data_IF_805105523520
#
_entry.id   IF_805105523520
#
_cell.length_a   1.000
_cell.length_b   1.000
_cell.length_c   1.000
_cell.angle_alpha   90.00
_cell.angle_beta   90.00
_cell.angle_gamma   90.00
#
_symmetry.space_group_name_H-M   'P 1'
#
loop_
_entity.id
_entity.type
_entity.pdbx_description
1 polymer ?
#
# COMPACT_ATOMS: atom_id res chain seq x y z
N UNK A 1 -11.62 -19.52 -8.54
CA UNK A 1 -10.39 -19.76 -9.54
C UNK A 1 -9.35 -18.09 -9.83
N UNK A 2 -8.53 -17.53 -9.86
CA UNK A 2 -7.97 -16.21 -10.43
C UNK A 2 -9.03 -16.10 -11.56
N UNK A 3 -9.30 -14.80 -11.54
CA UNK A 3 -9.86 -14.57 -12.83
C UNK A 3 -8.69 -13.87 -14.21
N UNK A 4 -8.64 -14.00 -15.06
CA UNK A 4 -8.06 -13.72 -16.54
C UNK A 4 -7.06 -12.48 -16.68
N UNK A 5 -7.54 -11.06 -15.68
CA UNK A 5 -6.61 -10.55 -15.27
C UNK A 5 -5.61 -10.62 -14.35
N UNK A 6 -6.31 -11.43 -13.08
CA UNK A 6 -5.15 -11.85 -12.22
C UNK A 6 -3.86 -12.88 -12.74
N UNK A 7 -4.81 -13.70 -13.58
CA UNK A 7 -4.01 -14.87 -14.48
C UNK A 7 -2.27 -13.97 -15.10
N UNK A 8 -3.45 -12.97 -15.55
CA UNK A 8 -2.33 -11.81 -16.25
C UNK A 8 -0.76 -11.45 -15.65
N UNK A 9 -1.47 -10.75 -14.42
CA UNK A 9 -0.92 -10.28 -13.28
C UNK A 9 0.27 -11.44 -13.05
N UNK A 10 0.03 -12.25 -12.52
CA UNK A 10 0.61 -13.27 -11.96
C UNK A 10 1.52 -13.84 -12.98
N UNK A 11 1.86 -13.97 -14.62
CA UNK A 11 2.65 -14.13 -15.35
C UNK A 11 3.45 -12.79 -15.58
N UNK A 12 2.66 -11.75 -15.86
CA UNK A 12 3.34 -10.48 -16.04
C UNK A 12 4.98 -10.38 -14.61
N UNK A 13 4.63 -10.76 -13.34
CA UNK A 13 5.65 -10.89 -12.41
C UNK A 13 6.55 -12.47 -12.66
N UNK A 14 6.04 -13.20 -12.55
CA UNK A 14 6.92 -14.35 -12.61
C UNK A 14 7.49 -14.08 -14.21
N UNK A 15 7.52 -13.57 -15.11
CA UNK A 15 8.12 -12.92 -16.63
C UNK A 15 9.38 -12.17 -16.67
N UNK A 16 8.91 -11.19 -14.92
CA UNK A 16 9.60 -10.19 -14.70
C UNK A 16 9.19 -8.92 -16.16
N UNK A 17 7.98 -9.37 -16.97
CA UNK A 17 8.00 -8.23 -18.14
C UNK A 17 8.10 -7.09 -18.46
N UNK A 18 8.70 -6.23 -19.27
CA UNK A 18 9.78 -5.29 -19.56
C UNK A 18 8.37 -4.19 -19.73
N UNK A 19 6.67 -4.45 -19.80
CA UNK A 19 5.87 -3.37 -19.41
C UNK A 19 5.87 -2.93 -17.83
N UNK A 20 6.05 -3.81 -16.85
CA UNK A 20 5.93 -3.62 -15.85
C UNK A 20 7.28 -2.89 -15.30
N UNK A 21 8.41 -3.00 -15.88
CA UNK A 21 9.89 -2.35 -15.72
C UNK A 21 9.97 -0.72 -16.28
N UNK A 22 9.06 -0.78 -16.98
CA UNK A 22 9.01 0.48 -18.05
C UNK A 22 8.13 1.33 -16.81
N UNK A 23 6.76 1.12 -16.63
CA UNK A 23 6.32 1.55 -15.15
C UNK A 23 6.92 2.20 -14.21
N UNK A 24 7.56 0.74 -13.50
CA UNK A 24 8.61 1.22 -12.14
C UNK A 24 9.72 2.12 -12.51
N UNK A 25 10.16 2.54 -14.14
CA UNK A 25 11.19 3.16 -13.91
C UNK A 25 10.79 4.92 -13.73
N UNK A 26 9.29 5.05 -14.67
CA UNK A 26 8.96 6.34 -14.32
C UNK A 26 8.48 6.36 -12.28
N UNK A 27 8.16 5.41 -11.74
CA UNK A 27 7.57 5.71 -10.19
C UNK A 27 9.23 5.57 -9.29
N UNK A 28 10.15 5.32 -9.84
CA UNK A 28 11.25 5.58 -9.18
C UNK A 28 11.51 7.40 -9.11
N UNK A 29 11.31 8.16 -10.05
CA UNK A 29 11.34 9.45 -10.07
C UNK A 29 10.16 10.03 -9.15
N UNK A 30 8.62 9.60 -9.04
CA UNK A 30 7.96 10.03 -8.19
C UNK A 30 8.20 10.09 -6.60
N UNK A 31 7.59 11.11 -6.01
CA UNK A 31 7.47 10.61 -4.82
C UNK A 31 7.38 9.69 -4.02
N UNK A 32 7.55 9.54 -2.94
CA UNK A 32 7.29 7.95 -2.10
C UNK A 32 5.88 7.93 -1.72
N UNK A 33 4.81 8.51 -1.68
CA UNK A 33 3.66 8.62 -1.99
C UNK A 33 2.81 9.57 -2.91
N UNK A 34 2.51 8.94 -3.55
CA UNK A 34 2.07 9.96 -5.18
C UNK A 34 0.29 9.25 -4.92
N UNK A 35 -0.48 10.20 -5.44
CA UNK A 35 -2.14 9.95 -5.09
C UNK A 35 -1.93 9.62 -7.00
N UNK A 36 -2.74 8.80 -7.34
CA UNK A 36 -3.08 8.15 -8.86
C UNK A 36 -4.76 8.13 -9.22
N UNK A 37 -5.05 8.56 -10.32
CA UNK A 37 -6.63 8.63 -10.71
C UNK A 37 -7.02 7.37 -10.83
N UNK A 38 -6.48 6.36 -11.21
CA UNK A 38 -7.00 5.07 -11.72
C UNK A 38 -6.35 3.50 -11.19
N UNK A 39 -6.67 2.93 -10.36
CA UNK A 39 -6.01 1.65 -10.05
C UNK A 39 -5.10 0.99 -10.68
N UNK A 40 -3.84 0.09 -11.19
CA UNK A 40 -3.41 -0.30 -11.89
C UNK A 40 -3.74 -1.94 -11.89
N UNK A 41 -4.22 -2.46 -10.64
CA UNK A 41 -5.58 -3.32 -11.24
C UNK A 41 -6.75 -3.26 -10.63
N UNK A 42 -7.26 -2.77 -11.79
CA UNK A 42 -8.90 -2.94 -11.39
C UNK A 42 -9.53 -3.74 -10.52
N UNK A 43 -9.66 -5.19 -11.14
CA UNK A 43 -10.20 -6.16 -10.60
C UNK A 43 -10.10 -6.13 -8.63
N UNK A 44 -8.78 -6.12 -8.47
CA UNK A 44 -7.59 -6.10 -7.15
C UNK A 44 -8.46 -5.53 -6.36
N UNK A 45 -8.87 -3.78 -7.19
CA UNK A 45 -8.99 -3.16 -6.45
C UNK A 45 -10.79 -3.26 -6.32
N UNK A 46 -11.14 -3.64 -6.78
CA UNK A 46 -13.18 -3.52 -7.09
C UNK A 46 -13.22 -4.99 -5.57
N UNK A 47 -12.12 -5.89 -5.60
CA UNK A 47 -12.17 -6.73 -4.56
C UNK A 47 -12.48 -6.45 -3.28
N UNK A 48 -11.25 -5.36 -3.08
CA UNK A 48 -10.88 -4.57 -2.12
C UNK A 48 -12.53 -3.36 -2.01
N UNK A 49 -13.17 -3.55 -1.98
CA UNK A 49 -14.27 -2.44 -2.19
C UNK A 49 -14.14 -0.92 -3.36
N UNK A 50 -13.27 -1.17 -4.18
CA UNK A 50 -13.05 0.51 -4.81
C UNK A 50 -14.00 0.11 -5.88
N UNK A 51 -14.77 1.53 -5.67
CA UNK A 51 -16.01 2.42 -6.73
C UNK A 51 -15.00 3.37 -7.41
N UNK A 52 -15.79 3.57 -8.61
CA UNK A 52 -15.35 4.66 -8.99
C UNK A 52 -16.26 6.24 -8.95
N UNK A 53 -16.20 6.44 -8.03
CA UNK A 53 -16.95 7.33 -7.11
C UNK A 53 -16.10 8.75 -6.49
N UNK A 54 -17.09 9.88 -6.37
CA UNK A 54 -15.69 11.05 -5.70
C UNK A 54 -15.80 10.73 -4.31
N UNK A 55 -14.70 10.80 -3.75
CA UNK A 55 -14.36 10.41 -2.09
C UNK A 55 -13.67 8.89 -2.30
N UNK A 56 -13.24 8.60 -3.30
CA UNK A 56 -12.60 7.39 -3.14
C UNK A 56 -11.36 7.81 -3.45
N UNK A 57 -10.09 7.76 -3.15
CA UNK A 57 -8.55 7.85 -3.56
C UNK A 57 -7.48 6.78 -3.70
N UNK A 58 -7.09 6.37 -4.47
CA UNK A 58 -6.24 5.33 -4.63
C UNK A 58 -4.62 6.35 -4.75
N UNK A 59 -3.68 6.05 -3.44
CA UNK A 59 -2.63 5.99 -3.48
C UNK A 59 -1.43 5.13 -3.62
N UNK A 60 -0.28 5.33 -4.31
CA UNK A 60 0.72 4.53 -4.65
C UNK A 60 1.93 4.97 -3.81
N UNK A 61 2.48 3.83 -2.74
CA UNK A 61 3.16 3.88 -1.43
C UNK A 61 3.99 3.12 -2.18
N UNK A 62 5.53 3.77 -2.27
CA UNK A 62 6.49 3.05 -2.14
C UNK A 62 7.35 2.82 -0.96
N UNK A 63 7.40 1.61 -0.36
CA UNK A 63 8.37 1.36 1.01
C UNK A 63 9.50 0.59 1.12
N UNK A 64 10.33 0.86 1.25
CA UNK A 64 11.75 0.46 1.45
C UNK A 64 11.97 -1.12 1.68
N UNK A 65 13.13 -2.06 0.39
CA UNK A 65 12.84 -3.12 1.02
C UNK A 65 13.97 -3.55 2.20
N UNK A 66 13.89 -4.78 2.38
CA UNK A 66 14.79 -4.91 4.03
C UNK A 66 14.39 -5.51 5.28
N UNK A 67 15.43 -5.87 5.60
CA UNK A 67 14.68 -5.73 7.39
C UNK A 67 14.84 -4.48 8.19
N UNK A 68 14.02 -4.73 9.50
CA UNK A 68 14.57 -3.77 10.69
C UNK A 68 16.04 -3.63 10.91
N UNK A 69 16.63 -2.11 11.37
CA UNK A 69 17.67 -1.77 12.11
C UNK A 69 16.93 -0.92 13.34
N UNK A 70 17.73 -1.39 14.43
CA UNK A 70 17.46 -0.51 15.76
C UNK A 70 18.97 0.31 15.56
N UNK A 71 18.51 1.49 16.44
CA UNK A 71 19.14 2.83 16.90
C UNK A 71 20.36 1.52 17.39
N UNK A 72 22.04 1.88 17.55
CA UNK A 72 22.86 1.44 18.50
C UNK A 72 22.48 1.50 19.81
N UNK A 73 22.43 1.38 20.87
CA UNK A 73 22.59 1.76 22.21
C UNK A 73 23.78 2.20 22.55
N UNK A 74 23.64 3.65 23.36
CA UNK A 74 24.85 4.27 23.71
C UNK A 74 25.85 3.61 25.17
N UNK A 75 24.73 3.33 26.18
CA UNK A 75 25.58 2.67 26.90
C UNK A 75 25.44 1.50 27.45
N UNK A 76 25.81 0.54 28.48
CA UNK A 76 26.15 -0.36 28.61
C UNK A 76 24.83 -1.55 29.35
N UNK A 77 24.76 -2.53 27.83
CA UNK A 77 23.58 -3.60 27.83
C UNK A 77 23.87 -5.30 28.37
N UNK A 78 23.35 -5.98 28.52
CA UNK A 78 23.39 -7.09 28.18
C UNK A 78 23.70 -7.72 26.86
N UNK A 79 24.66 -8.69 26.55
CA UNK A 79 25.38 -8.86 25.53
C UNK A 79 23.72 -9.31 24.25
N UNK A 80 22.90 -10.30 25.26
CA UNK A 80 21.61 -10.54 24.07
C UNK A 80 20.77 -8.85 23.99
N UNK A 81 20.97 -8.12 24.22
CA UNK A 81 20.27 -6.50 23.71
C UNK A 81 21.56 -5.42 23.04
N UNK A 82 22.72 -6.03 22.69
CA UNK A 82 22.97 -5.27 21.84
C UNK A 82 22.79 -5.25 20.36
N UNK A 83 21.99 -6.36 20.18
CA UNK A 83 21.52 -6.84 18.86
C UNK A 83 21.06 -5.33 18.08
N UNK A 84 21.44 -5.31 16.69
CA UNK A 84 21.03 -4.07 15.60
C UNK A 84 20.83 -4.25 14.76
N UNK A 85 21.28 -5.62 14.07
CA UNK A 85 21.05 -5.91 12.75
C UNK A 85 20.22 -7.43 11.93
N UNK A 86 19.56 -8.05 12.05
CA UNK A 86 19.01 -8.99 11.30
C UNK A 86 17.96 -8.91 12.38
N UNK A 87 17.10 -7.90 12.79
CA UNK A 87 16.05 -7.53 13.53
C UNK A 87 14.58 -7.73 12.10
N UNK A 88 14.16 -8.72 12.41
CA UNK A 88 12.62 -8.71 11.76
C UNK A 88 11.92 -7.61 12.28
N UNK A 89 10.83 -6.88 11.66
CA UNK A 89 9.78 -6.28 12.11
C UNK A 89 8.49 -7.11 12.20
N UNK A 90 7.89 -7.14 13.25
CA UNK A 90 6.42 -7.55 13.51
C UNK A 90 5.48 -7.07 12.26
N UNK A 91 5.70 -5.91 12.02
CA UNK A 91 4.37 -5.36 10.62
C UNK A 91 4.86 -6.01 9.65
N UNK A 92 4.04 -6.29 9.13
CA UNK A 92 4.30 -6.70 7.68
C UNK A 92 5.01 -5.14 6.31
N UNK A 93 5.36 -5.08 5.01
CA UNK A 93 4.96 -4.17 4.22
C UNK A 93 4.26 -3.46 4.20
N UNK A 94 3.37 -4.11 3.77
CA UNK A 94 1.87 -3.78 3.66
C UNK A 94 1.16 -2.90 4.43
N UNK A 95 1.42 -3.17 5.35
CA UNK A 95 0.42 -2.60 7.12
C UNK A 95 1.46 -1.09 7.22
N UNK A 96 2.87 -1.22 6.99
CA UNK A 96 3.47 0.18 7.09
C UNK A 96 3.00 1.00 5.86
N UNK A 97 2.69 0.34 4.68
CA UNK A 97 2.42 1.31 3.77
C UNK A 97 0.93 1.89 4.01
N UNK A 98 0.09 1.00 4.41
CA UNK A 98 -1.00 1.50 5.06
C UNK A 98 -0.90 2.77 5.87
N UNK A 99 -0.18 2.51 7.09
CA UNK A 99 0.19 3.37 7.82
C UNK A 99 0.37 4.68 7.93
N UNK A 100 1.76 4.50 6.81
CA UNK A 100 2.51 6.01 6.37
C UNK A 100 1.36 6.80 5.94
N UNK A 101 0.44 5.69 4.73
CA UNK A 101 -0.87 6.89 3.63
C UNK A 101 -1.53 7.45 4.57
N UNK A 102 -2.15 6.62 5.73
CA UNK A 102 -2.98 7.29 6.76
C UNK A 102 -2.25 8.23 7.52
N UNK A 103 -1.13 8.06 7.58
CA UNK A 103 -0.21 9.61 8.68
C UNK A 103 -0.46 10.73 7.81
N UNK A 104 -0.36 10.40 6.55
CA UNK A 104 -0.82 11.69 5.55
C UNK A 104 -1.87 11.99 5.24
N UNK A 105 -3.23 10.95 5.12
CA UNK A 105 -4.40 11.65 4.86
C UNK A 105 -5.48 10.74 6.32
N UNK A 106 -5.31 11.87 6.88
CA UNK A 106 -5.76 11.12 8.37
C UNK A 106 -7.40 11.26 8.41
N UNK A 107 -7.54 12.55 7.17
CA UNK A 107 -9.82 12.69 7.03
C UNK A 107 -10.19 11.53 6.35
N UNK A 108 -9.33 10.46 5.89
CA UNK A 108 -9.40 9.45 4.93
C UNK A 108 -9.71 8.34 5.55
N UNK A 109 -10.77 7.13 5.20
CA UNK A 109 -10.08 5.80 6.22
C UNK A 109 -9.47 4.90 5.26
N UNK A 110 -8.89 3.70 5.30
CA UNK A 110 -8.73 3.12 4.63
C UNK A 110 -9.46 1.81 4.36
N UNK A 111 -10.06 1.55 2.93
CA UNK A 111 -10.70 0.55 2.36
C UNK A 111 -9.96 -0.82 2.27
N UNK A 112 -8.45 -0.86 1.71
CA UNK A 112 -7.47 -1.75 1.70
C UNK A 112 -6.58 -1.40 0.54
N UNK A 113 -5.54 -2.25 0.91
CA UNK A 113 -4.42 -2.33 -0.47
C UNK A 113 -4.19 -3.30 -1.05
N UNK A 114 -3.13 -3.47 -2.20
CA UNK A 114 -2.79 -4.52 -2.69
C UNK A 114 -1.42 -4.28 -3.22
N UNK A 115 -0.49 -5.61 -3.50
CA UNK A 115 1.10 -5.25 -3.99
C UNK A 115 0.62 -5.40 -6.12
N UNK A 116 1.73 -4.43 -6.25
CA UNK A 116 1.86 -3.92 -7.46
C UNK A 116 3.20 -4.83 -8.08
N UNK A 117 4.63 -4.36 -7.22
CA UNK A 117 5.67 -4.20 -7.67
C UNK A 117 6.77 -4.54 -6.96
N UNK A 118 8.18 -5.12 -6.71
CA UNK A 118 8.91 -5.14 -5.68
C UNK A 118 9.82 -5.26 -6.88
N UNK A 119 11.05 -3.90 -6.71
CA UNK A 119 12.72 -4.53 -6.91
C UNK A 119 13.38 -4.65 -6.34
N UNK A 120 14.67 -4.38 -5.95
CA UNK A 120 15.94 -4.82 -5.27
C UNK A 120 15.78 -3.62 -3.91
N UNK A 121 15.39 -2.40 -4.04
CA UNK A 121 15.08 -1.53 -3.26
C UNK A 121 13.55 -0.88 -2.46
N UNK A 122 12.66 -1.12 -3.00
CA UNK A 122 11.02 -0.90 -2.87
C UNK A 122 10.50 -1.99 -2.98
N UNK A 123 9.17 -1.81 -2.01
CA UNK A 123 8.20 -2.31 -2.93
C UNK A 123 6.85 -1.63 -3.02
N UNK A 124 6.34 -2.05 -4.05
CA UNK A 124 5.03 -0.43 -4.44
C UNK A 124 3.60 -1.44 -3.81
N UNK A 125 2.82 -0.74 -3.23
CA UNK A 125 1.54 -0.57 -2.86
C UNK A 125 0.49 0.53 -3.52
N UNK A 126 -0.30 -0.03 -3.80
CA UNK A 126 -1.92 0.91 -4.34
C UNK A 126 -2.68 0.90 -2.99
N UNK A 127 -3.11 1.64 -2.02
CA UNK A 127 -3.79 1.86 -0.95
C UNK A 127 -5.17 2.68 -1.37
N UNK A 128 -6.24 2.31 -1.10
CA UNK A 128 -7.51 2.47 -1.20
C UNK A 128 -7.60 3.32 0.10
N UNK A 129 -7.91 4.82 -0.08
CA UNK A 129 -8.67 4.95 0.88
C UNK A 129 -9.66 5.99 0.48
N UNK A 130 -11.06 5.58 1.77
CA UNK A 130 -12.23 6.33 1.04
C UNK A 130 -12.73 7.73 2.18
N UNK A 131 -12.88 8.71 1.47
CA UNK A 131 -13.66 9.75 2.56
C UNK A 131 -14.77 9.36 3.17
N UNK A 132 -14.97 9.93 4.09
CA UNK A 132 -16.34 9.30 5.18
C UNK A 132 -17.47 10.39 4.91
N UNK A 133 -16.80 11.77 5.53
CA UNK A 133 -17.34 12.92 5.03
C UNK A 133 -18.53 13.14 3.93
N UNK A 134 -17.79 12.58 2.44
CA UNK A 134 -18.19 13.25 1.80
C UNK A 134 -19.47 12.36 1.25
N UNK A 135 -21.24 13.13 0.58
CA UNK A 135 -21.80 12.47 0.31
C UNK A 135 -22.19 11.14 -0.44
N UNK A 136 -21.75 11.18 -1.20
CA UNK A 136 -21.08 10.17 -2.09
C UNK A 136 -20.82 8.99 -1.50
N UNK A 137 -20.22 8.99 -0.58
CA UNK A 137 -19.53 7.76 0.11
C UNK A 137 -20.84 7.29 1.12
N UNK A 138 -21.45 8.52 2.21
CA UNK A 138 -22.09 8.87 3.36
C UNK A 138 -23.53 7.98 2.71
N UNK A 139 -23.73 7.95 1.44
CA UNK A 139 -25.17 7.65 1.38
C UNK A 139 -25.03 6.08 0.38
N UNK A 140 -23.70 6.22 0.40
CA UNK A 140 -23.39 4.33 -0.33
C UNK A 140 -23.56 3.42 0.83
N UNK A 141 -24.91 2.71 0.79
CA UNK A 141 -24.69 2.06 1.91
C UNK A 141 -23.56 0.66 2.51
N UNK A 142 -22.95 -0.16 0.98
CA UNK A 142 -22.08 -0.82 1.41
C UNK A 142 -20.17 -0.11 1.26
N UNK A 143 -20.15 1.13 1.22
CA UNK A 143 -19.34 1.67 1.79
C UNK A 143 -19.35 2.04 2.95
N UNK A 144 -20.05 2.84 3.47
CA UNK A 144 -20.51 3.40 4.88
C UNK A 144 -20.48 1.90 5.71
N UNK A 145 -21.14 0.94 5.65
CA UNK A 145 -20.50 -0.25 6.73
C UNK A 145 -18.94 -0.67 6.61
N UNK A 146 -18.37 -0.44 5.82
CA UNK A 146 -16.92 -0.76 6.01
C UNK A 146 -15.91 0.48 6.55
N UNK A 147 -16.66 1.82 6.63
CA UNK A 147 -15.92 3.06 6.90
C UNK A 147 -16.87 3.96 7.74
N UNK A 148 -17.08 3.27 8.93
CA UNK A 148 -17.46 4.37 10.22
C UNK A 148 -17.64 5.46 10.20
N UNK A 149 -18.53 6.60 10.09
CA UNK A 149 -18.29 8.48 10.28
C UNK A 149 -17.82 7.70 11.75
N UNK A 150 -16.75 8.75 11.87
CA UNK A 150 -16.06 8.85 13.41
C UNK A 150 -17.12 9.50 14.14
N UNK A 151 -17.41 8.73 15.50
CA UNK A 151 -18.50 9.49 16.15
C UNK A 151 -17.97 11.16 16.57
#
# INVERSE_FOLDING_TARGET
MPSHQDKTWIRLWKENAPELRSRVIGWRKQNAITRIDKPSRLERARRLGYKAKQGIVVVRMRVGTGGMRKQRPTGGRRPKHLGVTRIKADDNMKTVSERRVLERYPNMKLLGSYFIYKDGKHYWFEVILADPSHPRIAQDKELNRRVPQSA
#
